data_IF_102983453274
#
_entry.id   IF_102983453274
#
_cell.length_a   1.000
_cell.length_b   1.000
_cell.length_c   1.000
_cell.angle_alpha   90.00
_cell.angle_beta   90.00
_cell.angle_gamma   90.00
#
_symmetry.space_group_name_H-M   'P 1'
#
loop_
_entity.id
_entity.type
_entity.pdbx_description
1 polymer ?
#
# COMPACT_ATOMS: atom_id res chain seq x y z
N UNK A 1 8.80 33.49 24.51
CA UNK A 1 8.76 32.20 25.19
C UNK A 1 8.89 31.53 23.51
N UNK A 2 9.63 30.22 24.02
CA UNK A 2 10.04 29.76 22.45
C UNK A 2 9.71 28.27 22.97
N UNK A 3 8.40 28.39 22.30
CA UNK A 3 7.45 26.66 22.74
C UNK A 3 8.35 25.75 21.88
N UNK A 4 9.31 25.13 22.40
CA UNK A 4 9.89 23.80 22.11
C UNK A 4 8.22 22.68 21.30
N UNK A 5 8.26 23.11 20.02
CA UNK A 5 7.21 21.98 19.32
C UNK A 5 8.04 20.35 19.65
N UNK A 6 7.49 19.87 20.94
CA UNK A 6 7.70 18.72 21.00
C UNK A 6 7.03 18.05 20.14
N UNK A 7 7.87 17.33 19.08
CA UNK A 7 8.00 16.69 17.82
C UNK A 7 6.39 15.53 18.47
N UNK A 8 5.60 15.34 18.83
CA UNK A 8 5.18 14.16 19.15
C UNK A 8 4.85 13.02 18.78
N UNK A 9 6.12 12.50 19.53
CA UNK A 9 6.25 11.11 18.83
C UNK A 9 5.24 10.55 18.66
N UNK A 10 5.34 10.09 17.60
CA UNK A 10 4.29 9.03 16.60
C UNK A 10 3.70 7.88 17.13
N UNK A 11 2.81 7.50 17.56
CA UNK A 11 2.50 6.01 18.32
C UNK A 11 3.04 4.80 17.53
N UNK A 12 3.44 4.37 18.29
CA UNK A 12 4.56 3.10 17.26
C UNK A 12 3.45 2.17 16.78
N UNK A 13 2.09 2.09 16.82
CA UNK A 13 0.86 1.95 15.95
C UNK A 13 0.90 2.66 14.60
N UNK A 14 1.11 3.87 14.37
CA UNK A 14 1.33 4.64 13.65
C UNK A 14 2.27 4.56 12.39
N UNK A 15 3.60 4.06 13.29
CA UNK A 15 4.96 3.56 12.54
C UNK A 15 5.45 2.66 12.64
N UNK A 16 4.18 1.48 12.86
CA UNK A 16 3.89 0.28 12.11
C UNK A 16 3.09 0.54 10.51
N UNK A 17 1.94 0.88 10.79
CA UNK A 17 1.23 1.26 9.63
C UNK A 17 1.90 1.80 8.71
N UNK A 18 3.00 2.69 8.72
CA UNK A 18 3.57 3.81 7.93
C UNK A 18 4.30 3.00 7.48
N UNK A 19 5.04 1.95 8.10
CA UNK A 19 6.43 1.18 7.55
C UNK A 19 5.70 0.05 6.73
N UNK A 20 4.13 -0.62 7.29
CA UNK A 20 3.74 -1.71 6.35
C UNK A 20 3.20 -1.01 5.02
N UNK A 21 3.00 0.56 4.70
CA UNK A 21 2.14 1.18 3.91
C UNK A 21 3.19 1.11 2.75
N UNK A 22 4.78 1.90 3.19
CA UNK A 22 5.92 1.59 2.25
C UNK A 22 6.33 0.93 1.95
N UNK A 23 6.74 -0.32 2.43
CA UNK A 23 6.83 -2.08 2.09
C UNK A 23 5.92 -2.42 1.58
N UNK A 24 4.51 -1.69 1.11
CA UNK A 24 3.69 -2.36 0.28
C UNK A 24 4.51 -2.94 -1.50
N UNK A 25 4.15 -4.02 -1.18
CA UNK A 25 4.44 -4.65 -2.84
C UNK A 25 3.87 -3.88 -3.84
N UNK A 26 4.95 -2.67 -5.08
CA UNK A 26 4.63 -2.30 -6.07
C UNK A 26 4.79 -2.81 -7.33
N UNK A 27 3.76 -2.38 -7.99
CA UNK A 27 3.80 -3.14 -9.29
C UNK A 27 4.24 -2.29 -10.15
N UNK A 28 4.91 -2.98 -10.97
CA UNK A 28 5.77 -2.05 -12.12
C UNK A 28 4.10 -1.71 -13.64
N UNK A 29 4.15 -0.99 -14.23
CA UNK A 29 3.29 -0.84 -14.93
C UNK A 29 2.91 -1.88 -15.69
N UNK A 30 3.61 -2.92 -16.35
CA UNK A 30 3.22 -4.15 -17.34
C UNK A 30 2.80 -4.82 -16.15
N UNK A 31 3.13 -5.02 -15.32
CA UNK A 31 2.10 -5.90 -13.62
C UNK A 31 0.85 -5.70 -13.73
N UNK A 32 0.64 -4.52 -13.20
CA UNK A 32 -0.66 -3.70 -13.31
C UNK A 32 -1.23 -3.74 -14.40
N UNK A 33 -1.30 -3.92 -15.89
CA UNK A 33 -1.75 -3.97 -16.84
C UNK A 33 -2.10 -5.48 -16.69
N UNK A 34 -1.57 -6.75 -16.69
CA UNK A 34 -1.49 -7.73 -16.78
C UNK A 34 -2.75 -8.34 -16.32
N UNK A 35 -2.17 -8.00 -14.36
CA UNK A 35 -3.91 -8.09 -13.58
C UNK A 35 -5.04 -7.08 -13.95
N UNK A 36 -5.02 -6.14 -14.73
CA UNK A 36 -6.19 -5.50 -15.13
C UNK A 36 -7.16 -6.31 -16.21
N UNK A 37 -6.33 -6.35 -17.13
CA UNK A 37 -6.55 -7.62 -17.93
C UNK A 37 -6.89 -8.80 -17.30
N UNK A 38 -6.65 -9.61 -17.07
CA UNK A 38 -6.98 -11.31 -15.86
C UNK A 38 -7.83 -10.93 -15.34
N UNK A 39 -8.27 -9.98 -14.61
CA UNK A 39 -9.52 -9.00 -13.84
C UNK A 39 -10.53 -9.00 -14.98
N UNK A 40 -10.56 -8.51 -16.35
CA UNK A 40 -11.32 -8.41 -17.03
C UNK A 40 -12.23 -9.52 -17.87
N UNK A 41 -11.19 -10.52 -17.53
CA UNK A 41 -11.45 -12.06 -18.04
C UNK A 41 -12.87 -12.61 -17.44
N UNK A 42 -12.70 -12.64 -16.23
CA UNK A 42 -14.08 -12.62 -15.36
C UNK A 42 -13.85 -13.71 -14.49
N UNK A 43 -12.69 -14.26 -14.24
CA UNK A 43 -12.53 -15.48 -13.69
C UNK A 43 -12.59 -15.47 -11.60
N UNK A 44 -11.66 -14.30 -12.08
CA UNK A 44 -11.44 -13.34 -10.60
C UNK A 44 -11.94 -12.12 -10.50
N UNK A 45 -12.28 -11.26 -9.55
CA UNK A 45 -12.12 -10.20 -9.34
C UNK A 45 -10.88 -8.77 -9.13
N UNK A 46 -10.45 -8.01 -9.93
CA UNK A 46 -9.29 -7.25 -9.77
C UNK A 46 -8.74 -7.41 -8.60
N UNK A 47 -9.03 -7.28 -7.44
CA UNK A 47 -9.45 -7.15 -5.85
C UNK A 47 -8.51 -8.31 -5.35
N UNK A 48 -9.25 -9.49 -5.96
CA UNK A 48 -8.68 -10.80 -5.41
C UNK A 48 -7.23 -10.91 -5.73
N UNK A 49 -6.96 -10.76 -7.43
CA UNK A 49 -5.65 -10.76 -8.09
C UNK A 49 -4.82 -9.69 -7.48
N UNK A 50 -4.82 -8.28 -7.38
CA UNK A 50 -4.05 -7.31 -6.42
C UNK A 50 -3.30 -7.84 -5.08
N UNK A 51 -4.49 -9.07 -4.45
CA UNK A 51 -3.88 -9.27 -3.27
C UNK A 51 -3.25 -10.92 -3.15
N UNK A 52 -3.31 -11.93 -4.29
CA UNK A 52 -2.51 -12.74 -4.86
C UNK A 52 -1.06 -12.37 -5.39
N UNK A 53 -1.30 -11.34 -6.58
CA UNK A 53 -0.26 -10.83 -6.74
C UNK A 53 0.51 -10.25 -5.86
#
# INVERSE_FOLDING_TARGET
>A
MRQKTEATKRSAEKVIKDILRATRKQYGAEEKIRIVLDGLRGEESIAALCRRE
#
